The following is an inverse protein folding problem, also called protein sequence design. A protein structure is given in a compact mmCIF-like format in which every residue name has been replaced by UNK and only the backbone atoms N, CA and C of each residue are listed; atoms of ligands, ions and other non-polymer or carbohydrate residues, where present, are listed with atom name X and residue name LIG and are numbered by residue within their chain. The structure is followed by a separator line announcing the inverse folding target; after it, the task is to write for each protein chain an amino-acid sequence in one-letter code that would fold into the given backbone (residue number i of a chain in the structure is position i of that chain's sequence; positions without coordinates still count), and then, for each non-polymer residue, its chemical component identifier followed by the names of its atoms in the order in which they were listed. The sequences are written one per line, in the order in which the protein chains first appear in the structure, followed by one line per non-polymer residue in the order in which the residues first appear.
data_IF_619165441181
#
_entry.id   IF_619165441181
#
_cell.length_a   1.000
_cell.length_b   1.000
_cell.length_c   1.000
_cell.angle_alpha   90.00
_cell.angle_beta   90.00
_cell.angle_gamma   90.00
#
_symmetry.space_group_name_H-M   'P 1'
#
loop_
_entity.id
_entity.type
_entity.pdbx_description
1 polymer ?
#
# COMPACT_ATOMS: atom_id res chain seq x y z
N UNK A 1 -11.30 -14.50 -10.79
CA UNK A 1 -11.24 -13.18 -9.81
C UNK A 1 -12.36 -13.82 -8.56
N UNK A 2 -12.69 -14.76 -9.11
CA UNK A 2 -13.78 -15.44 -7.85
C UNK A 2 -13.24 -16.58 -7.22
N UNK A 3 -11.97 -17.30 -7.56
CA UNK A 3 -11.58 -18.17 -7.42
C UNK A 3 -10.97 -17.93 -5.27
N UNK A 4 -10.31 -16.78 -5.26
CA UNK A 4 -9.71 -16.29 -4.04
C UNK A 4 -10.33 -15.73 -2.65
N UNK A 5 -12.00 -16.11 -2.89
CA UNK A 5 -12.89 -15.72 -1.63
C UNK A 5 -12.58 -15.93 -0.58
N UNK A 6 -11.88 -17.01 -0.72
CA UNK A 6 -11.10 -17.93 0.85
C UNK A 6 -9.82 -17.57 1.02
N UNK A 7 -9.23 -17.17 1.56
CA UNK A 7 -7.57 -17.01 1.96
C UNK A 7 -7.97 -18.09 3.09
N UNK A 8 -7.16 -19.05 3.10
CA UNK A 8 -6.62 -19.91 4.20
C UNK A 8 -5.01 -19.66 4.41
N UNK A 9 -5.34 -19.12 6.22
CA UNK A 9 -3.42 -18.62 6.73
C UNK A 9 -2.42 -19.42 6.13
N UNK A 10 -2.68 -20.42 5.90
CA UNK A 10 -1.57 -21.63 5.67
C UNK A 10 -0.81 -21.44 4.48
N UNK A 11 -1.97 -20.64 2.67
CA UNK A 11 -1.31 -20.24 1.93
C UNK A 11 -0.92 -19.41 1.82
N UNK A 12 -0.49 -18.16 2.64
CA UNK A 12 -0.32 -17.01 2.91
C UNK A 12 0.93 -17.18 3.85
N UNK A 13 1.49 -17.73 4.83
CA UNK A 13 1.98 -17.67 6.16
C UNK A 13 3.50 -17.82 5.46
N UNK A 14 3.94 -18.42 4.47
CA UNK A 14 5.20 -18.37 3.39
C UNK A 14 5.12 -17.37 2.69
N UNK A 15 4.42 -16.39 2.19
CA UNK A 15 4.37 -15.15 1.69
C UNK A 15 5.53 -14.37 1.95
N UNK A 16 6.35 -13.48 0.81
CA UNK A 16 7.27 -12.70 1.38
C UNK A 16 6.91 -11.77 2.47
N UNK A 17 7.80 -10.86 3.28
CA UNK A 17 7.44 -10.35 4.52
C UNK A 17 7.82 -9.15 3.61
N UNK A 18 7.09 -8.09 3.87
CA UNK A 18 6.98 -6.72 2.90
C UNK A 18 6.76 -5.75 4.32
N UNK A 19 6.66 -5.84 5.08
CA UNK A 19 6.81 -5.02 6.21
C UNK A 19 8.23 -5.66 7.44
N UNK A 20 9.26 -4.87 7.05
CA UNK A 20 10.59 -5.39 7.40
C UNK A 20 10.52 -5.63 8.68
N UNK A 21 11.32 -6.22 9.73
CA UNK A 21 11.41 -5.89 11.04
C UNK A 21 12.09 -4.77 11.10
N UNK A 22 12.37 -4.11 12.43
CA UNK A 22 13.01 -2.58 12.85
C UNK A 22 12.27 -1.75 12.97
N UNK A 23 10.85 -1.59 12.97
CA UNK A 23 10.08 -0.35 12.95
C UNK A 23 9.86 0.08 14.15
N UNK A 24 9.40 1.53 14.70
CA UNK A 24 9.42 2.13 16.14
C UNK A 24 7.38 2.20 16.42
N UNK A 25 6.96 1.17 15.68
CA UNK A 25 5.63 0.83 16.07
C UNK A 25 5.46 0.01 17.60
N UNK A 26 4.59 0.79 18.78
CA UNK A 26 4.54 0.26 20.01
C UNK A 26 4.23 -1.17 19.90
N UNK A 27 4.71 -2.26 21.22
CA UNK A 27 4.23 -3.49 21.22
C UNK A 27 3.26 -3.60 20.97
N UNK A 28 2.63 -5.02 20.41
CA UNK A 28 1.18 -4.97 19.89
C UNK A 28 0.26 -3.97 19.05
N UNK A 29 0.89 -3.16 18.38
CA UNK A 29 0.39 -2.15 17.92
C UNK A 29 -0.69 -2.68 16.40
N UNK A 30 -1.71 -2.71 16.27
CA UNK A 30 -2.84 -3.19 15.67
C UNK A 30 -2.55 -3.11 14.09
N UNK A 31 -2.23 -1.72 13.85
CA UNK A 31 -1.72 -1.00 12.53
C UNK A 31 -0.73 -1.79 11.67
N UNK A 32 0.50 -2.45 12.65
CA UNK A 32 1.84 -2.95 12.47
C UNK A 32 0.77 -4.81 11.77
N UNK A 33 -0.07 -5.32 12.26
CA UNK A 33 -0.76 -6.74 12.49
C UNK A 33 -1.15 -6.18 11.35
N UNK A 34 -2.14 -5.77 10.77
CA UNK A 34 -3.50 -5.31 9.75
C UNK A 34 -2.17 -5.25 8.61
N UNK A 35 -1.17 -4.44 8.69
CA UNK A 35 -0.53 -4.16 7.46
C UNK A 35 0.07 -5.56 7.43
N UNK A 36 0.29 -5.81 8.18
CA UNK A 36 1.66 -6.97 7.93
C UNK A 36 0.37 -8.30 6.94
N UNK A 37 -0.68 -8.43 7.63
CA UNK A 37 -1.38 -9.12 7.08
C UNK A 37 -1.68 -8.98 5.71
N UNK A 38 -2.36 -7.84 5.76
CA UNK A 38 -2.51 -7.05 4.29
C UNK A 38 -1.64 -7.54 3.08
N UNK A 39 -0.29 -6.97 3.15
CA UNK A 39 0.78 -7.43 2.39
C UNK A 39 0.91 -8.91 2.14
N UNK A 40 0.98 -9.88 3.13
CA UNK A 40 0.92 -10.89 2.89
C UNK A 40 -0.22 -11.82 2.07
N UNK A 41 -1.62 -10.98 2.19
CA UNK A 41 -2.46 -11.57 1.46
C UNK A 41 -2.32 -11.10 0.04
N UNK A 42 -1.76 -10.04 -0.39
CA UNK A 42 -1.28 -9.76 -1.47
C UNK A 42 -0.44 -10.74 -2.54
N UNK A 43 -0.79 -11.49 -3.25
CA UNK A 43 0.06 -12.72 -4.35
C UNK A 43 1.16 -11.95 -5.23
N UNK A 44 0.64 -10.61 -5.65
CA UNK A 44 1.58 -9.57 -6.86
C UNK A 44 2.88 -8.71 -6.34
N UNK A 45 3.56 -8.24 -7.49
CA UNK A 45 4.40 -7.20 -6.87
C UNK A 45 3.22 -5.73 -6.30
N UNK A 46 3.38 -5.15 -5.71
CA UNK A 46 2.62 -4.00 -5.22
C UNK A 46 3.40 -2.98 -4.79
N UNK A 47 2.93 -1.97 -4.93
CA UNK A 47 2.97 -0.35 -4.94
C UNK A 47 2.56 0.41 -3.90
N UNK A 48 2.69 1.18 -2.85
CA UNK A 48 2.23 1.53 -1.87
C UNK A 48 2.37 3.47 -1.40
N UNK A 49 1.36 3.64 -1.87
CA UNK A 49 1.69 5.14 -1.00
C UNK A 49 0.81 5.57 0.09
N UNK A 50 1.32 6.11 1.63
CA UNK A 50 0.91 6.32 2.85
C UNK A 50 0.58 7.42 3.05
N UNK A 51 0.01 7.59 4.07
CA UNK A 51 -0.76 8.89 4.03
C UNK A 51 0.66 9.09 5.74
N UNK A 52 0.76 10.29 5.75
CA UNK A 52 1.66 11.16 6.95
C UNK A 52 0.59 10.00 8.23
N UNK A 53 1.35 10.00 9.39
CA UNK A 53 0.87 9.14 10.33
C UNK A 53 1.36 8.23 11.33
N UNK A 54 1.02 7.68 12.10
CA UNK A 54 1.65 6.82 12.70
C UNK A 54 2.19 5.37 12.05
N UNK A 55 1.78 4.67 11.21
CA UNK A 55 2.29 3.71 10.15
C UNK A 55 3.63 4.48 9.48
N UNK A 56 3.36 5.80 8.43
CA UNK A 56 4.54 5.90 7.94
C UNK A 56 5.87 6.91 8.89
N UNK A 57 5.35 7.42 10.25
CA UNK A 57 6.30 7.86 11.13
C UNK A 57 7.77 6.33 11.47
N UNK A 58 6.72 5.67 11.94
CA UNK A 58 7.36 4.89 12.60
C UNK A 58 7.99 3.54 11.31
N UNK A 59 7.64 3.95 10.43
CA UNK A 59 8.01 3.27 9.39
C UNK A 59 9.17 3.75 8.42
N UNK A 60 9.33 4.87 8.53
CA UNK A 60 10.55 5.43 7.64
C UNK A 60 11.52 6.31 8.37
N UNK A 61 11.46 5.83 9.20
CA UNK A 61 12.89 6.25 10.51
C UNK A 61 13.98 6.10 10.34
N UNK A 62 14.52 7.31 9.60
CA UNK A 62 16.26 7.04 8.92
C UNK A 62 16.92 7.23 9.83
N UNK A 63 18.00 6.03 9.87
CA UNK A 63 18.65 5.57 8.57
C UNK A 63 18.06 4.20 8.01
N UNK A 64 16.81 3.34 9.15
CA UNK A 64 15.93 2.26 8.78
C UNK A 64 14.83 2.12 8.39
N UNK A 65 15.13 2.57 6.96
CA UNK A 65 13.10 2.09 6.30
C UNK A 65 12.71 0.53 6.31
N UNK A 66 11.56 0.57 7.07
CA UNK A 66 11.19 -0.92 7.46
C UNK A 66 10.35 -1.28 6.15
N UNK A 67 10.26 -0.92 5.00
CA UNK A 67 9.63 -1.05 3.79
C UNK A 67 10.60 -1.51 2.67
N UNK A 68 10.68 -3.06 2.11
CA UNK A 68 11.22 -4.04 1.48
C UNK A 68 10.42 -3.83 0.28
N UNK A 69 9.31 -2.95 0.10
CA UNK A 69 8.63 -2.89 -1.23
C UNK A 69 8.62 -1.24 -1.34
N UNK A 70 7.85 -1.44 -3.43
CA UNK A 70 8.30 -0.03 -3.95
C UNK A 70 7.06 1.15 -2.82
N UNK A 71 7.61 2.16 -2.69
CA UNK A 71 6.52 2.88 -0.99
C UNK A 71 6.96 4.33 -1.28
N UNK A 72 5.93 5.19 -1.58
CA UNK A 72 6.08 6.61 -1.56
C UNK A 72 4.83 7.09 -0.46
N UNK A 73 6.03 7.57 0.69
CA UNK A 73 5.13 8.93 1.50
C UNK A 73 4.67 9.94 0.76
N UNK A 74 3.68 10.11 1.42
CA UNK A 74 2.12 11.00 0.65
C UNK A 74 2.02 12.40 1.68
N UNK A 75 1.65 13.10 1.25
CA UNK A 75 1.01 14.16 1.57
C UNK A 75 -0.20 13.59 3.35
N UNK A 76 -0.24 14.23 3.98
CA UNK A 76 -1.55 13.28 5.06
C UNK A 76 -2.68 13.29 4.42
N UNK A 77 -3.15 14.09 3.55
CA UNK A 77 -4.72 14.16 2.82
C UNK A 77 -4.80 13.41 1.54
N UNK A 78 -3.38 13.13 0.86
CA UNK A 78 -3.87 12.29 -0.56
C UNK A 78 -3.06 11.24 -1.34
N UNK A 79 -2.66 10.14 -0.30
CA UNK A 79 -2.25 9.20 -0.73
C UNK A 79 -3.11 8.25 -1.41
N UNK A 80 -4.28 8.68 -1.70
CA UNK A 80 -5.03 7.66 -2.72
C UNK A 80 -5.06 8.48 -4.11
N UNK A 81 -4.93 9.88 -4.34
CA UNK A 81 -4.61 10.47 -5.32
C UNK A 81 -3.08 10.39 -5.90
N UNK A 82 -1.97 10.14 -5.33
CA UNK A 82 -0.56 9.50 -5.30
C UNK A 82 -0.85 8.05 -5.76
N UNK A 83 -1.33 7.39 -5.64
CA UNK A 83 -0.96 6.23 -6.08
C UNK A 83 -2.17 6.07 -7.35
N UNK A 84 -3.51 7.22 -7.04
CA UNK A 84 -3.82 6.76 -8.78
C UNK A 84 -3.08 7.67 -9.43
N UNK A 85 -1.95 8.44 -9.24
CA UNK A 85 -1.37 9.10 -10.27
C UNK A 85 -0.45 8.33 -10.93
N UNK A 86 0.22 6.91 -10.21
CA UNK A 86 0.82 5.92 -10.39
C UNK A 86 0.37 4.72 -11.11
N UNK A 87 -0.88 4.96 -10.84
CA UNK A 87 -1.60 3.79 -11.51
C UNK A 87 -1.87 4.30 -13.22
N UNK A 88 -2.26 5.24 -12.99
CA UNK A 88 -2.52 5.92 -14.37
C UNK A 88 -0.95 6.09 -15.37
N UNK A 89 -0.48 6.38 -14.70
CA UNK A 89 1.24 6.34 -15.36
C UNK A 89 1.86 4.97 -15.52
N UNK A 90 1.50 3.57 -15.04
CA UNK A 90 1.46 2.45 -15.25
C UNK A 90 0.81 1.78 -16.33
N UNK A 91 -0.60 2.59 -16.28
CA UNK A 91 -1.39 2.45 -17.69
C UNK A 91 -0.88 3.17 -18.87
N UNK A 92 -0.19 3.93 -18.89
CA UNK A 92 0.70 4.69 -20.28
C UNK A 92 1.59 4.13 -20.50
N UNK A 93 2.45 3.15 -19.78
CA UNK A 93 3.97 2.56 -19.66
C UNK A 93 3.28 1.32 -20.30
N UNK A 94 2.47 0.51 -19.81
CA UNK A 94 1.97 -1.02 -20.72
C UNK A 94 1.76 -0.76 -22.51
N UNK A 95 0.93 0.58 -22.45
CA UNK A 95 0.44 0.67 -23.78
C UNK A 95 1.48 1.16 -24.45
N UNK A 96 2.51 1.63 -24.14
CA UNK A 96 3.73 1.94 -24.68
C UNK A 96 4.72 1.04 -24.84
N UNK A 97 4.69 0.25 -24.44
CA UNK A 97 5.46 -1.12 -24.34
C UNK A 97 6.50 -0.76 -23.38
N UNK A 98 6.52 -0.24 -22.25
CA UNK A 98 7.56 0.50 -21.80
C UNK A 98 7.41 -0.71 -20.54
N UNK A 99 6.33 -1.15 -20.20
CA UNK A 99 6.54 -2.58 -19.39
C UNK A 99 5.87 -3.46 -20.09
N UNK A 100 6.20 -4.56 -19.99
CA UNK A 100 5.48 -5.83 -20.59
C UNK A 100 3.78 -6.39 -20.71
N UNK A 101 3.33 -6.67 -20.85
CA UNK A 101 2.17 -6.73 -21.06
C UNK A 101 1.80 -7.23 -19.66
N UNK A 102 2.07 -8.83 -19.62
CA UNK A 102 1.50 -9.84 -18.74
C UNK A 102 1.99 -9.17 -17.02
N UNK A 103 2.82 -7.78 -16.79
CA UNK A 103 3.10 -7.63 -15.84
C UNK A 103 1.83 -7.17 -15.27
N UNK A 104 1.76 -7.78 -14.09
CA UNK A 104 0.32 -7.20 -12.85
C UNK A 104 1.05 -6.82 -11.84
N UNK A 105 0.73 -5.55 -11.83
CA UNK A 105 0.89 -5.17 -10.13
C UNK A 105 -0.34 -4.52 -9.83
N UNK A 106 -0.17 -4.82 -8.11
CA UNK A 106 -1.26 -3.79 -7.37
C UNK A 106 -0.89 -2.49 -6.70
N UNK A 107 -1.80 -1.78 -6.66
CA UNK A 107 -1.71 -0.27 -5.80
C UNK A 107 -2.55 0.25 -4.68
N UNK A 108 -1.88 0.43 -3.41
CA UNK A 108 -2.00 0.20 -2.33
C UNK A 108 -1.95 1.22 -1.86
N UNK A 109 -3.06 2.34 -1.24
CA UNK A 109 -3.25 3.34 -0.72
C UNK A 109 -3.32 3.17 1.25
N UNK A 110 -2.49 3.39 1.85
CA UNK A 110 -2.64 3.33 3.20
C UNK A 110 -2.84 4.86 3.60
N UNK A 111 -4.24 4.51 4.45
CA UNK A 111 -4.37 6.07 5.59
C UNK A 111 -4.46 5.71 6.74
N UNK A 112 -4.58 6.48 7.68
CA UNK A 112 -5.24 6.06 9.30
C UNK A 112 -6.59 6.82 9.17
N UNK A 113 -7.35 6.94 10.43
CA UNK A 113 -8.43 6.93 10.31
C UNK A 113 -8.79 8.78 10.02
N UNK A 114 -7.66 9.98 10.68
CA UNK A 114 -7.60 11.29 9.91
C UNK A 114 -7.44 11.13 8.73
N UNK A 115 -6.31 10.72 7.93
CA UNK A 115 -6.68 10.94 6.62
C UNK A 115 -7.97 10.26 5.82
N UNK A 116 -8.19 8.84 6.23
CA UNK A 116 -9.60 8.10 5.90
C UNK A 116 -11.26 9.24 5.97
N UNK A 117 -11.27 9.66 7.47
CA UNK A 117 -13.04 10.13 7.65
C UNK A 117 -12.56 11.76 7.81
N UNK A 118 -11.34 12.33 7.80
CA UNK A 118 -11.42 13.99 7.00
C UNK A 118 -10.54 14.87 6.19
N UNK A 119 -9.10 15.02 6.51
CA UNK A 119 -9.00 15.61 5.91
C UNK A 119 -8.47 14.83 4.48
N UNK A 120 -8.64 13.54 4.26
CA UNK A 120 -8.44 13.01 3.58
C UNK A 120 -9.43 12.20 2.43
N UNK A 121 -10.61 12.71 2.79
CA UNK A 121 -11.55 12.07 2.29
C UNK A 121 -12.41 12.26 0.97
N UNK A 122 -11.87 14.10 0.85
CA UNK A 122 -11.73 14.23 -0.51
C UNK A 122 -10.97 14.00 -1.40
N UNK A 123 -10.13 13.29 -1.14
CA UNK A 123 -9.29 12.72 -2.06
C UNK A 123 -9.25 11.01 -2.39
N UNK A 124 -9.97 10.62 -1.54
CA UNK A 124 -10.41 9.07 -1.91
C UNK A 124 -11.53 9.09 -2.57
N UNK A 125 -13.30 10.12 -1.98
CA UNK A 125 -13.70 10.33 -3.24
C UNK A 125 -13.46 10.47 -4.47
N UNK A 126 -13.03 11.74 -4.95
CA UNK A 126 -11.74 11.67 -5.94
C UNK A 126 -11.84 10.82 -6.81
N UNK A 127 -10.50 10.20 -5.87
CA UNK A 127 -10.24 8.38 -6.49
C UNK A 127 -10.94 7.50 -7.03
N UNK A 128 -11.86 7.29 -6.09
CA UNK A 128 -12.86 6.24 -6.28
C UNK A 128 -13.67 6.74 -8.12
N UNK A 129 -14.73 8.16 -7.64
CA UNK A 129 -15.14 8.19 -9.04
C UNK A 129 -14.64 8.06 -10.02
N UNK A 130 -12.99 8.20 -10.28
CA UNK A 130 -12.37 7.85 -11.70
C UNK A 130 -12.00 6.58 -11.96
N UNK A 131 -12.08 5.78 -11.47
CA UNK A 131 -11.86 4.07 -11.71
C UNK A 131 -11.30 3.78 -13.04
#
# INVERSE_FOLDING_TARGET
MAERIRTRLRDIVDNEERLAPGHRLCSGCAESIIIRQVLHAIDHPVVIATATGCLEVSTSGYPFPSRPVPWIPSAFQNPTTTIGGIEAAYRVFKRTGRIPEDTDIKFLAIGGDGASYDIGLQFISGALERG
#
